data_IF_892679219900
#
_entry.id   IF_892679219900
#
_cell.length_a   1.000
_cell.length_b   1.000
_cell.length_c   1.000
_cell.angle_alpha   90.00
_cell.angle_beta   90.00
_cell.angle_gamma   90.00
#
_symmetry.space_group_name_H-M   'P 1'
#
loop_
_entity.id
_entity.type
_entity.pdbx_description
1 polymer ?
#
# COMPACT_ATOMS: atom_id res chain seq x y z
N UNK A 1 15.17 17.81 3.87
CA UNK A 1 14.48 16.18 3.47
C UNK A 1 12.66 16.93 4.49
N UNK A 2 11.81 16.73 3.36
CA UNK A 2 10.43 17.20 3.61
C UNK A 2 10.17 16.00 4.84
N UNK A 3 9.66 16.19 5.89
CA UNK A 3 9.12 15.50 6.93
C UNK A 3 7.83 14.67 6.59
N UNK A 4 7.76 13.97 6.30
CA UNK A 4 6.90 12.57 5.73
C UNK A 4 5.96 12.54 7.10
N UNK A 5 4.76 12.85 7.13
CA UNK A 5 3.89 13.05 8.00
C UNK A 5 3.34 11.66 8.84
N UNK A 6 4.20 11.22 10.03
CA UNK A 6 4.14 10.10 10.47
C UNK A 6 2.34 9.01 10.69
N UNK A 7 1.68 9.95 10.32
CA UNK A 7 -0.04 9.38 10.07
C UNK A 7 0.03 8.54 8.84
N UNK A 8 0.96 9.39 8.13
CA UNK A 8 0.51 9.18 6.48
C UNK A 8 1.63 7.62 6.29
N UNK A 9 2.35 7.56 6.97
CA UNK A 9 3.52 6.62 6.86
C UNK A 9 2.21 4.96 7.49
N UNK A 10 1.47 5.89 8.99
CA UNK A 10 0.86 4.57 9.51
C UNK A 10 -0.60 4.09 8.72
N UNK A 11 -1.26 5.15 7.80
CA UNK A 11 -2.05 5.07 7.10
C UNK A 11 -1.93 4.10 5.45
N UNK A 12 -0.43 3.94 4.72
CA UNK A 12 0.04 4.03 3.85
C UNK A 12 0.59 1.99 4.40
N UNK A 13 1.01 1.91 5.19
CA UNK A 13 1.08 0.15 6.09
C UNK A 13 -0.35 -0.18 6.18
N UNK A 14 -1.35 0.30 6.50
CA UNK A 14 -2.64 -0.24 6.94
C UNK A 14 -3.48 -0.85 5.37
N UNK A 15 -3.26 0.38 4.05
CA UNK A 15 -3.26 0.31 3.07
C UNK A 15 -2.79 -1.08 2.09
N UNK A 16 -1.46 -1.06 2.36
CA UNK A 16 -0.60 -2.09 1.76
C UNK A 16 -1.30 -3.53 2.44
N UNK A 17 -1.30 -3.74 4.17
CA UNK A 17 -2.05 -5.05 4.42
C UNK A 17 -3.45 -5.60 3.77
N UNK A 18 -4.35 -4.13 3.91
CA UNK A 18 -5.46 -4.66 3.25
C UNK A 18 -5.48 -5.15 1.99
N UNK A 19 -4.86 -4.25 0.92
CA UNK A 19 -4.82 -4.66 -0.64
C UNK A 19 -4.02 -6.05 -0.57
N UNK A 20 -3.30 -6.27 0.61
CA UNK A 20 -2.58 -7.67 0.22
C UNK A 20 -3.52 -9.02 0.96
N UNK A 21 -4.54 -8.26 1.66
CA UNK A 21 -5.50 -9.41 2.18
C UNK A 21 -6.29 -9.55 0.59
N UNK A 22 -6.79 -8.56 0.32
CA UNK A 22 -7.72 -9.01 -0.92
C UNK A 22 -7.08 -9.54 -1.93
N UNK A 23 -5.76 -9.27 -1.87
CA UNK A 23 -5.13 -10.38 -3.16
C UNK A 23 -4.87 -11.64 -2.41
N UNK A 24 -4.89 -12.14 -1.80
CA UNK A 24 -4.66 -13.19 -0.88
C UNK A 24 -3.43 -13.37 -1.04
N UNK A 25 -2.63 -12.76 -0.53
CA UNK A 25 -0.94 -12.50 -0.43
C UNK A 25 -0.54 -11.89 0.80
N UNK A 26 -1.00 -11.63 1.68
CA UNK A 26 -1.55 -11.03 3.24
C UNK A 26 0.24 -11.95 3.50
N UNK A 27 0.28 -12.78 3.42
CA UNK A 27 1.59 -13.99 4.30
C UNK A 27 2.65 -12.93 4.16
N UNK A 28 3.15 -12.97 2.68
CA UNK A 28 4.06 -12.51 1.60
C UNK A 28 4.81 -10.45 2.92
N UNK A 29 3.83 -10.41 3.25
CA UNK A 29 4.20 -8.86 4.13
C UNK A 29 3.95 -9.11 5.54
N UNK A 30 3.69 -10.50 6.23
CA UNK A 30 3.61 -10.21 8.12
C UNK A 30 4.24 -11.11 8.22
N UNK A 31 5.02 -12.49 7.25
CA UNK A 31 6.05 -13.20 8.00
C UNK A 31 7.32 -12.58 7.58
N UNK A 32 7.91 -12.50 8.21
CA UNK A 32 9.49 -11.95 7.70
C UNK A 32 11.20 -12.44 7.45
N UNK A 33 10.53 -13.71 8.09
CA UNK A 33 11.09 -14.99 8.47
C UNK A 33 11.50 -15.68 7.30
N UNK A 34 10.58 -15.85 6.30
CA UNK A 34 10.19 -16.38 5.53
C UNK A 34 9.90 -16.06 3.76
N UNK A 35 10.10 -14.82 3.55
CA UNK A 35 9.76 -14.09 2.62
C UNK A 35 11.10 -14.23 1.72
N UNK A 36 11.28 -15.15 0.68
CA UNK A 36 11.92 -15.37 -0.46
C UNK A 36 12.18 -13.99 -0.96
N UNK A 37 13.14 -13.52 -1.34
CA UNK A 37 13.59 -11.87 -2.02
C UNK A 37 12.25 -12.05 -3.36
N UNK A 38 12.31 -13.30 -3.89
CA UNK A 38 11.64 -13.60 -5.31
C UNK A 38 9.92 -13.37 -5.13
N UNK A 39 9.43 -14.18 -3.59
CA UNK A 39 8.52 -13.81 -3.48
C UNK A 39 7.30 -11.96 -3.02
N UNK A 40 8.92 -11.67 -2.89
CA UNK A 40 8.45 -10.26 -1.71
C UNK A 40 8.39 -9.10 -3.40
N UNK A 41 9.38 -9.28 -4.61
CA UNK A 41 9.53 -8.74 -6.10
C UNK A 41 7.99 -9.23 -6.71
N UNK A 42 7.62 -9.95 -6.08
CA UNK A 42 6.12 -10.26 -7.53
C UNK A 42 5.23 -10.38 -6.85
N UNK A 43 5.59 -10.11 -5.29
CA UNK A 43 4.07 -9.70 -4.51
C UNK A 43 4.00 -8.15 -4.21
N UNK A 44 5.35 -7.68 -3.94
CA UNK A 44 5.36 -6.03 -4.14
C UNK A 44 4.39 -5.12 -4.95
N UNK A 45 4.80 -5.36 -6.75
CA UNK A 45 4.81 -5.12 -7.88
C UNK A 45 3.14 -4.34 -7.36
N UNK A 46 2.05 -5.39 -8.07
CA UNK A 46 0.69 -5.02 -7.86
C UNK A 46 0.26 -4.55 -6.56
N UNK A 47 0.88 -5.05 -5.48
CA UNK A 47 0.47 -4.33 -4.62
C UNK A 47 0.71 -2.65 -4.31
N UNK A 48 1.87 -2.67 -4.86
CA UNK A 48 2.44 -0.89 -4.75
C UNK A 48 1.22 -0.36 -6.21
N UNK A 49 1.46 -0.78 -6.89
CA UNK A 49 0.49 -0.31 -8.08
C UNK A 49 -0.92 -0.20 -7.77
N UNK A 50 -1.70 -0.75 -7.03
CA UNK A 50 -3.00 -0.57 -6.31
C UNK A 50 -3.12 0.19 -5.29
N UNK A 51 -1.70 1.02 -4.66
CA UNK A 51 -1.79 1.74 -3.91
C UNK A 51 -1.95 3.10 -4.57
N UNK A 52 -1.06 3.23 -5.31
CA UNK A 52 -0.91 4.65 -6.31
C UNK A 52 -1.99 4.30 -6.69
N UNK A 53 -3.02 4.04 -7.21
CA UNK A 53 -4.81 4.14 -7.62
C UNK A 53 -5.39 4.32 -6.95
N UNK A 54 -5.41 3.93 -5.78
CA UNK A 54 -6.32 4.38 -4.64
C UNK A 54 -5.95 5.96 -3.77
N UNK A 55 -4.71 6.22 -4.03
CA UNK A 55 -4.20 7.51 -3.41
C UNK A 55 -4.77 8.27 -4.50
N UNK A 56 -4.26 7.89 -5.87
CA UNK A 56 -5.33 8.79 -7.15
C UNK A 56 -6.52 8.89 -6.72
N UNK A 57 -7.40 8.07 -6.82
CA UNK A 57 -8.88 7.99 -6.45
C UNK A 57 -8.89 8.96 -5.12
N UNK A 58 -8.30 8.83 -3.88
CA UNK A 58 -8.66 9.82 -2.70
C UNK A 58 -8.39 11.17 -3.02
N UNK A 59 -7.57 11.37 -3.84
CA UNK A 59 -7.05 12.99 -4.42
C UNK A 59 -7.83 13.22 -5.03
N UNK A 60 -8.31 12.64 -5.90
CA UNK A 60 -9.41 13.20 -7.12
C UNK A 60 -10.28 13.20 -6.48
N UNK A 61 -11.24 12.07 -5.41
CA UNK A 61 -12.48 12.67 -4.59
C UNK A 61 -12.46 14.02 -3.89
N UNK A 62 -11.25 14.22 -3.41
CA UNK A 62 -11.21 15.59 -2.70
C UNK A 62 -11.17 16.64 -3.41
N UNK A 63 -10.37 16.42 -4.49
CA UNK A 63 -10.56 17.83 -5.28
C UNK A 63 -12.10 18.23 -6.00
N UNK A 64 -12.54 17.37 -5.92
CA UNK A 64 -13.91 17.45 -6.40
C UNK A 64 -14.93 17.82 -5.06
N UNK A 65 -14.65 16.73 -4.26
CA UNK A 65 -15.84 17.80 -2.72
C UNK A 65 -15.09 19.03 -2.56
N UNK A 66 -14.17 19.58 -2.73
CA UNK A 66 -13.37 21.38 -2.49
C UNK A 66 -14.19 22.23 -3.71
N UNK A 67 -15.22 21.98 -4.48
CA UNK A 67 -15.62 22.61 -5.09
C UNK A 67 -17.22 22.73 -4.96
#
# INVERSE_FOLDING_TARGET
MSRIDPNAIKALKEMKLEIAQELGISEDFTNKDNISSATNIFAAGPVGGLMTRRLIEIGEKQLIDEE
#
